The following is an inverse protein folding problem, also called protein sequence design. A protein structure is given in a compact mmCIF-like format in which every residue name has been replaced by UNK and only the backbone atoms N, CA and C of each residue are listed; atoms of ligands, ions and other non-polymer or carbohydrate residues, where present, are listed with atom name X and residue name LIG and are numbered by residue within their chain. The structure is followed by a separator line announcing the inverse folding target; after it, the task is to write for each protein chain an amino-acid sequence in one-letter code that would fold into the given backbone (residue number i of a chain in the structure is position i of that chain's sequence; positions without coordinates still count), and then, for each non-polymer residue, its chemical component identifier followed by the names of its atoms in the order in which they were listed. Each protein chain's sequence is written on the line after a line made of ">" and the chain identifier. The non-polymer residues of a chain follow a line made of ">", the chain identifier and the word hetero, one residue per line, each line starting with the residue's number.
data_IF_452386028556
#
_entry.id   IF_452386028556
#
_cell.length_a   1.000
_cell.length_b   1.000
_cell.length_c   1.000
_cell.angle_alpha   90.00
_cell.angle_beta   90.00
_cell.angle_gamma   90.00
#
_symmetry.space_group_name_H-M   'P 1'
#
loop_
_entity.id
_entity.type
_entity.pdbx_description
1 polymer ?
#
# COMPACT_ATOMS: atom_id res chain seq x y z
N UNK A 1 -16.15 48.25 -44.66
CA UNK A 1 -15.51 47.46 -43.47
C UNK A 1 -15.83 45.65 -44.30
N UNK A 2 -15.22 45.15 -43.52
CA UNK A 2 -14.94 43.59 -44.15
C UNK A 2 -15.56 42.43 -44.01
N UNK A 3 -15.75 40.81 -44.87
CA UNK A 3 -16.36 39.85 -43.71
C UNK A 3 -16.81 39.31 -43.39
N UNK A 4 -18.24 38.74 -44.15
CA UNK A 4 -18.79 37.73 -42.92
C UNK A 4 -17.85 36.38 -42.74
N UNK A 5 -17.32 35.57 -41.77
CA UNK A 5 -17.32 34.66 -41.32
C UNK A 5 -17.57 33.58 -40.64
N UNK A 6 -18.60 32.79 -41.24
CA UNK A 6 -18.92 31.89 -40.53
C UNK A 6 -18.17 30.85 -39.73
N UNK A 7 -18.10 30.08 -38.64
CA UNK A 7 -17.05 28.80 -38.02
C UNK A 7 -17.98 28.06 -37.86
N UNK A 8 -17.47 26.63 -38.04
CA UNK A 8 -17.68 25.54 -38.25
C UNK A 8 -18.89 25.07 -37.07
N UNK A 9 -19.21 24.22 -37.23
CA UNK A 9 -19.99 22.91 -36.48
C UNK A 9 -18.85 21.97 -36.36
N UNK A 10 -18.36 21.34 -35.17
CA UNK A 10 -17.76 20.21 -35.16
C UNK A 10 -18.18 19.19 -34.50
N UNK A 11 -18.54 17.81 -35.28
CA UNK A 11 -19.13 16.90 -35.48
C UNK A 11 -18.20 15.99 -34.58
N UNK A 12 -18.03 16.05 -33.41
CA UNK A 12 -17.17 14.62 -32.29
C UNK A 12 -17.29 14.71 -31.12
N UNK A 13 -17.34 15.61 -30.38
CA UNK A 13 -18.15 15.94 -28.80
C UNK A 13 -19.08 15.36 -28.59
N UNK A 14 -19.01 14.12 -28.33
CA UNK A 14 -20.47 13.37 -27.11
C UNK A 14 -20.32 13.74 -25.67
N UNK A 15 -20.81 14.15 -25.08
CA UNK A 15 -20.68 14.31 -23.77
C UNK A 15 -20.55 13.19 -23.10
N UNK A 16 -19.55 13.24 -21.97
CA UNK A 16 -19.12 12.32 -21.31
C UNK A 16 -20.32 11.80 -20.91
N UNK A 17 -19.69 10.20 -20.47
CA UNK A 17 -20.94 9.27 -19.87
C UNK A 17 -22.06 8.59 -20.09
N UNK A 18 -22.51 9.23 -21.87
CA UNK A 18 -23.28 8.90 -22.36
C UNK A 18 -23.11 7.36 -23.16
N UNK A 19 -21.81 7.12 -23.73
CA UNK A 19 -21.15 5.66 -24.12
C UNK A 19 -21.57 4.74 -23.49
N UNK A 20 -21.07 4.54 -22.38
CA UNK A 20 -21.02 3.76 -21.42
C UNK A 20 -22.63 3.22 -20.62
N UNK A 21 -23.17 4.35 -20.76
CA UNK A 21 -24.43 3.67 -20.12
C UNK A 21 -25.95 3.68 -21.48
N UNK A 22 -25.55 4.11 -22.84
CA UNK A 22 -26.46 3.73 -24.05
C UNK A 22 -25.74 1.91 -24.14
N UNK A 23 -24.54 1.95 -23.91
CA UNK A 23 -23.91 0.13 -24.57
C UNK A 23 -24.55 -0.67 -23.35
N UNK A 24 -24.32 -0.62 -21.87
CA UNK A 24 -24.76 -1.07 -21.05
C UNK A 24 -26.24 -0.84 -20.41
N UNK A 25 -27.29 -0.36 -21.60
CA UNK A 25 -28.50 0.03 -21.49
C UNK A 25 -29.59 -1.45 -20.60
N UNK A 26 -30.60 -1.50 -20.10
CA UNK A 26 -31.09 -2.30 -19.12
C UNK A 26 -31.56 -3.13 -19.52
N UNK A 27 -32.48 -2.89 -20.71
CA UNK A 27 -33.69 -3.53 -22.02
C UNK A 27 -32.31 -5.11 -22.54
N UNK A 28 -30.73 -4.52 -22.77
CA UNK A 28 -30.24 -5.26 -23.12
C UNK A 28 -29.90 -6.88 -22.57
N UNK A 29 -29.67 -6.11 -21.14
CA UNK A 29 -29.49 -7.37 -19.63
C UNK A 29 -30.29 -7.94 -19.22
N UNK A 30 -31.78 -7.44 -19.39
CA UNK A 30 -32.82 -8.30 -18.84
C UNK A 30 -33.32 -8.92 -20.15
N UNK A 31 -33.61 -9.03 -21.13
CA UNK A 31 -34.19 -9.86 -22.31
C UNK A 31 -33.59 -10.35 -23.54
N UNK A 32 -33.52 -11.61 -23.55
CA UNK A 32 -33.92 -12.34 -24.57
C UNK A 32 -33.98 -13.61 -24.26
N UNK A 33 -35.31 -14.50 -25.23
CA UNK A 33 -35.68 -15.57 -25.28
C UNK A 33 -35.13 -16.95 -25.41
N UNK A 34 -35.39 -17.75 -24.08
CA UNK A 34 -34.50 -19.50 -23.86
C UNK A 34 -35.25 -19.87 -25.15
N UNK A 35 -33.89 -20.34 -25.91
CA UNK A 35 -33.72 -21.29 -26.86
C UNK A 35 -33.59 -22.60 -26.02
N UNK A 36 -34.13 -23.42 -26.39
CA UNK A 36 -34.32 -24.89 -26.03
C UNK A 36 -32.98 -26.01 -26.25
N UNK A 37 -31.57 -25.90 -25.97
CA UNK A 37 -30.91 -27.04 -26.09
C UNK A 37 -31.46 -28.75 -25.54
N UNK A 38 -31.17 -29.34 -26.66
CA UNK A 38 -31.53 -30.71 -26.80
C UNK A 38 -30.58 -31.42 -25.69
N UNK A 39 -30.97 -32.20 -24.62
CA UNK A 39 -30.18 -33.27 -24.52
C UNK A 39 -29.60 -34.10 -24.96
N UNK A 40 -28.02 -34.72 -24.74
CA UNK A 40 -27.70 -35.73 -25.24
C UNK A 40 -26.55 -36.72 -23.87
N UNK A 41 -26.94 -37.53 -23.69
CA UNK A 41 -26.56 -38.47 -22.84
C UNK A 41 -24.94 -39.12 -22.61
N UNK A 42 -23.95 -38.76 -22.06
CA UNK A 42 -22.62 -40.07 -22.60
C UNK A 42 -23.45 -41.04 -21.91
N UNK A 43 -22.38 -42.35 -22.67
CA UNK A 43 -22.72 -43.43 -21.85
C UNK A 43 -20.83 -43.73 -21.08
N UNK A 44 -21.35 -44.72 -20.33
CA UNK A 44 -20.08 -45.60 -19.69
C UNK A 44 -19.12 -45.88 -20.29
N UNK A 45 -17.75 -45.72 -19.76
CA UNK A 45 -16.56 -46.70 -20.05
C UNK A 45 -15.60 -45.97 -20.49
N UNK A 46 -14.32 -45.67 -20.22
CA UNK A 46 -13.42 -45.13 -20.50
C UNK A 46 -12.08 -44.38 -19.33
N UNK A 47 -11.46 -45.19 -19.35
CA UNK A 47 -10.40 -45.02 -18.16
C UNK A 47 -9.78 -43.60 -18.16
N UNK A 48 -10.18 -42.96 -17.10
CA UNK A 48 -9.64 -41.54 -16.46
C UNK A 48 -8.70 -41.75 -15.78
N UNK A 49 -7.45 -42.34 -16.64
CA UNK A 49 -6.04 -40.70 -15.92
C UNK A 49 -5.69 -40.05 -15.70
N UNK A 50 -5.09 -39.82 -14.95
CA UNK A 50 -5.30 -38.63 -14.48
C UNK A 50 -4.19 -37.25 -15.11
N UNK A 51 -4.60 -36.90 -16.61
CA UNK A 51 -4.50 -35.88 -17.13
C UNK A 51 -5.00 -34.47 -16.71
N UNK A 52 -6.09 -34.20 -16.49
CA UNK A 52 -6.27 -32.34 -15.71
C UNK A 52 -5.41 -32.07 -15.06
N UNK A 53 -5.47 -32.57 -13.71
CA UNK A 53 -4.53 -32.00 -12.81
C UNK A 53 -3.23 -32.06 -13.02
N UNK A 54 -2.82 -32.60 -13.85
CA UNK A 54 -1.23 -32.36 -14.32
C UNK A 54 -1.00 -31.37 -14.61
N UNK A 55 -2.10 -30.52 -15.76
CA UNK A 55 -2.41 -29.47 -16.50
C UNK A 55 -2.19 -28.22 -15.81
N UNK A 56 -3.59 -28.57 -14.89
CA UNK A 56 -4.00 -27.68 -13.67
C UNK A 56 -2.46 -27.25 -12.70
N UNK A 57 -2.12 -28.06 -12.18
CA UNK A 57 -0.93 -28.42 -11.27
C UNK A 57 0.05 -27.68 -11.31
N UNK A 58 0.70 -28.06 -12.50
CA UNK A 58 1.32 -27.10 -13.94
C UNK A 58 1.36 -25.71 -14.34
N UNK A 59 -0.21 -25.10 -14.44
CA UNK A 59 -0.52 -23.92 -14.31
C UNK A 59 -0.50 -23.47 -12.91
N UNK A 60 -0.64 -23.37 -12.29
CA UNK A 60 -0.72 -23.61 -10.87
C UNK A 60 0.80 -23.38 -10.21
N UNK A 61 1.62 -24.03 -10.49
CA UNK A 61 3.08 -23.79 -10.21
C UNK A 61 3.67 -22.38 -11.24
N UNK A 62 2.93 -22.36 -12.49
CA UNK A 62 3.48 -21.34 -13.32
C UNK A 62 2.91 -19.87 -12.49
N UNK A 63 1.44 -19.95 -12.04
CA UNK A 63 1.69 -18.76 -11.38
C UNK A 63 2.30 -18.85 -10.09
N UNK A 64 2.73 -19.86 -9.06
CA UNK A 64 3.53 -19.06 -8.04
C UNK A 64 4.69 -18.87 -8.19
N UNK A 65 5.45 -19.17 -9.30
CA UNK A 65 6.63 -18.75 -10.00
C UNK A 65 6.62 -17.53 -10.41
N UNK A 66 5.72 -16.79 -10.88
CA UNK A 66 5.70 -15.22 -10.84
C UNK A 66 5.15 -14.60 -9.75
N UNK A 67 4.33 -15.50 -9.12
CA UNK A 67 4.06 -14.77 -7.39
C UNK A 67 5.29 -14.42 -6.88
N UNK A 68 6.14 -15.44 -6.83
CA UNK A 68 7.60 -15.49 -6.63
C UNK A 68 9.24 -14.61 -7.19
N UNK A 69 8.26 -14.09 -8.04
CA UNK A 69 9.50 -13.22 -9.44
C UNK A 69 10.46 -12.27 -7.77
N UNK A 70 11.34 -12.22 -7.92
CA UNK A 70 11.96 -10.98 -6.79
C UNK A 70 11.61 -9.78 -6.97
N UNK A 71 11.81 -8.98 -6.23
CA UNK A 71 11.01 -7.27 -6.75
C UNK A 71 12.29 -6.68 -5.94
N UNK A 72 13.37 -6.13 -6.76
CA UNK A 72 14.10 -5.28 -6.33
C UNK A 72 14.19 -4.17 -6.07
N UNK A 73 12.89 -2.96 -6.46
CA UNK A 73 12.65 -2.12 -5.84
C UNK A 73 10.92 -1.88 -5.52
N UNK A 74 10.88 -1.13 -4.78
CA UNK A 74 8.82 -1.19 -4.12
C UNK A 74 7.98 -1.28 -5.63
N UNK A 75 6.84 -1.83 -5.10
CA UNK A 75 6.32 -2.41 -6.06
C UNK A 75 4.99 -1.64 -5.51
N UNK A 76 4.42 -0.89 -6.31
CA UNK A 76 3.44 -0.10 -5.56
C UNK A 76 1.73 -0.35 -6.30
N UNK A 77 0.98 -1.01 -5.13
CA UNK A 77 -0.48 -1.05 -5.88
C UNK A 77 -1.53 -0.49 -5.26
N UNK A 78 -2.31 0.90 -6.15
CA UNK A 78 -3.29 1.27 -5.72
C UNK A 78 -4.58 0.39 -5.90
N UNK A 79 -4.94 0.33 -4.69
CA UNK A 79 -6.40 -0.47 -4.66
C UNK A 79 -7.73 0.88 -4.37
N UNK A 80 -8.68 1.08 -5.64
CA UNK A 80 -9.50 2.24 -5.60
C UNK A 80 -10.94 1.50 -5.87
N UNK A 81 -11.46 2.98 -5.42
CA UNK A 81 -13.61 2.52 -5.72
C UNK A 81 -14.23 4.29 -5.48
N UNK A 82 -14.72 4.41 -5.96
CA UNK A 82 -15.97 5.56 -6.25
C UNK A 82 -16.62 5.73 -5.20
N UNK A 83 -17.32 4.41 -5.11
CA UNK A 83 -18.49 3.78 -4.17
C UNK A 83 -17.75 2.92 -2.61
N UNK A 84 -18.41 3.17 -1.61
CA UNK A 84 -18.04 2.57 -0.46
C UNK A 84 -18.90 1.21 -0.26
N UNK A 85 -17.99 0.73 0.73
CA UNK A 85 -18.70 -0.84 0.54
C UNK A 85 -18.35 -2.23 0.14
N UNK A 86 -18.09 -1.64 -1.10
CA UNK A 86 -17.33 -2.53 -2.60
C UNK A 86 -16.57 -3.82 -2.20
N UNK A 87 -16.11 -3.73 -1.07
CA UNK A 87 -15.01 -4.60 -0.80
C UNK A 87 -13.59 -4.16 -0.87
N UNK A 88 -13.17 -2.39 -1.02
CA UNK A 88 -12.00 -2.62 -1.54
C UNK A 88 -11.21 -2.90 -0.07
N UNK A 89 -11.30 -2.21 0.78
CA UNK A 89 -10.44 -3.04 2.20
C UNK A 89 -10.40 -4.54 2.27
N UNK A 90 -11.20 -4.94 1.91
CA UNK A 90 -11.54 -6.79 1.85
C UNK A 90 -10.27 -6.94 0.84
N UNK A 91 -10.14 -6.37 -0.38
CA UNK A 91 -9.42 -6.61 -1.27
C UNK A 91 -8.07 -6.45 -1.07
N UNK A 92 -7.74 -5.30 -0.99
CA UNK A 92 -6.05 -5.00 -0.16
C UNK A 92 -5.89 -5.95 1.08
N UNK A 93 -6.72 -6.03 1.85
CA UNK A 93 -6.15 -7.32 2.75
C UNK A 93 -5.94 -8.60 2.40
N UNK A 94 -6.69 -8.88 1.69
CA UNK A 94 -6.93 -10.52 1.34
C UNK A 94 -5.39 -10.66 0.02
N UNK A 95 -5.61 -9.46 -0.44
CA UNK A 95 -4.37 -9.33 -1.78
C UNK A 95 -3.20 -9.55 -1.02
N UNK A 96 -2.92 -8.53 0.42
CA UNK A 96 -1.86 -8.24 0.53
C UNK A 96 -1.55 -9.75 1.48
N UNK A 97 -2.23 -10.23 1.81
CA UNK A 97 -2.23 -11.66 3.01
C UNK A 97 -2.04 -12.63 1.76
N UNK A 98 -2.50 -12.95 0.70
CA UNK A 98 -2.03 -13.84 -0.13
C UNK A 98 -0.62 -14.13 -0.80
N UNK A 99 -0.59 -12.63 -1.04
CA UNK A 99 1.48 -11.82 -1.36
C UNK A 99 2.16 -12.41 -0.30
N UNK A 100 2.01 -12.26 0.85
CA UNK A 100 2.71 -12.31 2.00
C UNK A 100 3.18 -13.61 2.44
N UNK A 101 2.14 -14.32 2.38
CA UNK A 101 2.14 -15.87 2.14
C UNK A 101 2.96 -16.98 1.37
N UNK A 102 1.91 -16.14 0.02
CA UNK A 102 2.78 -17.17 -1.09
C UNK A 102 4.52 -16.67 -1.14
N UNK A 103 4.61 -15.39 -1.01
CA UNK A 103 6.04 -15.16 -1.29
C UNK A 103 7.29 -15.41 0.26
N UNK A 104 6.34 -15.36 1.33
CA UNK A 104 6.99 -15.12 2.54
C UNK A 104 7.98 -13.59 2.83
N UNK A 105 7.71 -12.94 2.31
CA UNK A 105 8.32 -11.76 1.88
C UNK A 105 7.94 -10.49 2.71
N UNK A 106 7.74 -9.81 3.00
CA UNK A 106 7.89 -7.92 3.55
C UNK A 106 6.57 -7.55 2.42
N UNK A 107 5.20 -7.51 2.62
CA UNK A 107 3.94 -6.83 2.09
C UNK A 107 3.30 -5.69 3.48
N UNK A 108 3.15 -4.65 3.36
CA UNK A 108 2.70 -3.62 3.29
C UNK A 108 1.84 -3.22 3.01
N UNK A 109 0.39 -3.17 3.78
CA UNK A 109 -0.61 -2.07 3.16
C UNK A 109 -1.20 -0.58 4.17
N UNK A 110 -1.13 0.45 3.42
CA UNK A 110 -1.57 1.18 3.90
C UNK A 110 -3.10 1.73 3.98
N UNK A 111 -3.66 2.29 4.71
CA UNK A 111 -4.78 2.98 4.80
C UNK A 111 -4.81 4.64 4.62
N UNK A 112 -5.08 4.96 3.06
CA UNK A 112 -5.15 6.47 2.83
C UNK A 112 -6.76 6.86 2.72
N UNK A 113 -7.64 5.77 3.45
CA UNK A 113 -8.62 6.73 3.39
C UNK A 113 -8.93 8.18 4.51
N UNK A 114 -9.40 9.08 3.87
CA UNK A 114 -9.45 10.53 4.96
C UNK A 114 -11.06 10.25 6.33
N UNK A 115 -11.68 9.64 5.64
CA UNK A 115 -13.07 9.69 6.22
C UNK A 115 -12.98 9.15 7.35
N UNK A 116 -12.65 7.98 7.01
CA UNK A 116 -12.99 6.54 8.65
C UNK A 116 -11.54 5.92 8.07
N UNK A 117 -10.33 5.93 8.26
CA UNK A 117 -9.73 4.20 8.23
C UNK A 117 -10.58 2.97 8.69
N UNK A 118 -10.26 2.10 7.99
CA UNK A 118 -11.24 0.91 8.36
C UNK A 118 -10.02 -0.94 8.30
N UNK A 119 -8.84 -0.61 7.53
CA UNK A 119 -8.06 -1.33 7.57
C UNK A 119 -7.15 -1.94 8.53
N UNK A 120 -6.74 -1.08 9.31
CA UNK A 120 -6.75 -1.27 10.64
C UNK A 120 -7.59 -1.98 11.81
N UNK A 121 -8.62 -2.27 11.23
CA UNK A 121 -9.83 -3.47 12.01
C UNK A 121 -9.34 -4.85 11.18
N UNK A 122 -8.79 -4.93 10.01
CA UNK A 122 -8.70 -6.21 9.29
C UNK A 122 -7.41 -7.16 9.92
N UNK A 123 -6.86 -6.48 11.09
CA UNK A 123 -5.69 -7.14 11.45
C UNK A 123 -6.08 -6.82 13.24
N UNK A 124 -5.38 -7.53 14.22
CA UNK A 124 -5.16 -7.27 15.77
C UNK A 124 -4.53 -6.27 15.45
N UNK A 125 -4.72 -5.25 16.56
CA UNK A 125 -3.72 -3.97 16.09
C UNK A 125 -3.02 -4.25 17.48
N UNK A 126 -1.68 -4.11 17.08
CA UNK A 126 -0.22 -4.36 17.84
C UNK A 126 0.20 -3.23 18.41
N UNK A 127 -0.01 -1.73 17.45
CA UNK A 127 0.46 -0.19 17.77
C UNK A 127 -0.84 0.42 17.34
N UNK A 128 -1.19 1.32 18.43
CA UNK A 128 -2.32 2.26 18.30
C UNK A 128 -1.50 3.15 17.30
N UNK A 129 -0.42 3.47 16.91
CA UNK A 129 0.00 4.70 15.63
C UNK A 129 -0.14 4.29 14.58
N UNK A 130 -0.06 5.34 13.59
CA UNK A 130 -1.12 6.41 11.98
C UNK A 130 0.19 6.20 11.52
N UNK A 131 -0.30 6.25 10.10
CA UNK A 131 0.65 7.10 8.98
C UNK A 131 0.70 8.50 9.81
N UNK A 132 0.43 9.06 10.19
CA UNK A 132 0.79 10.88 10.34
C UNK A 132 1.66 10.25 11.35
N UNK A 133 1.34 9.45 12.39
CA UNK A 133 2.91 9.32 13.39
C UNK A 133 4.02 9.06 12.73
N UNK A 134 4.02 8.05 11.79
CA UNK A 134 4.78 7.88 10.92
C UNK A 134 5.68 8.87 10.18
N UNK A 135 5.67 9.66 9.61
CA UNK A 135 5.02 10.93 8.82
C UNK A 135 5.92 11.82 9.66
N UNK A 136 5.92 11.85 11.06
CA UNK A 136 6.70 12.99 12.14
C UNK A 136 7.75 12.22 12.54
N UNK A 137 7.94 11.23 12.43
CA UNK A 137 8.74 10.18 12.91
C UNK A 137 9.66 9.86 11.97
N UNK A 138 9.94 10.40 10.54
CA UNK A 138 11.03 10.24 8.97
C UNK A 138 11.79 10.36 9.59
N UNK A 139 12.03 11.57 10.17
CA UNK A 139 13.70 12.75 10.53
C UNK A 139 14.73 11.27 11.31
N UNK A 140 14.17 10.30 12.04
CA UNK A 140 14.24 8.90 12.94
C UNK A 140 14.08 7.61 12.57
N UNK A 141 13.66 7.21 11.09
CA UNK A 141 13.50 6.11 10.47
C UNK A 141 14.88 6.06 10.00
N UNK A 142 15.42 4.77 11.02
CA UNK A 142 16.68 4.23 10.02
C UNK A 142 16.68 2.99 9.81
N UNK A 143 15.91 2.12 10.47
CA UNK A 143 15.93 0.84 10.38
C UNK A 143 14.30 0.31 9.85
N UNK A 144 14.37 -0.66 9.58
CA UNK A 144 12.48 -1.95 9.94
C UNK A 144 11.68 -2.01 11.16
N UNK A 145 13.00 -1.83 11.76
CA UNK A 145 12.73 -2.04 13.29
C UNK A 145 11.92 -0.31 14.03
N UNK A 146 12.12 0.33 13.45
CA UNK A 146 11.82 1.95 13.91
C UNK A 146 9.94 1.81 13.02
N UNK A 147 10.67 1.75 11.94
CA UNK A 147 9.06 1.51 10.93
C UNK A 147 8.29 0.33 11.42
N UNK A 148 8.80 -0.74 12.07
CA UNK A 148 7.71 -1.59 12.92
C UNK A 148 7.16 -1.42 14.11
N UNK A 149 7.16 -0.06 14.64
CA UNK A 149 6.68 0.34 15.99
C UNK A 149 4.89 1.13 15.45
N UNK A 150 5.35 1.52 14.39
CA UNK A 150 3.88 1.83 13.27
C UNK A 150 2.75 1.15 12.77
N UNK A 151 3.20 0.22 12.56
CA UNK A 151 2.37 -0.94 11.73
C UNK A 151 1.96 -2.23 12.42
N UNK A 152 0.84 -3.17 12.03
CA UNK A 152 0.26 -4.04 12.72
C UNK A 152 0.34 -5.38 11.63
N UNK A 153 0.87 -6.83 12.37
CA UNK A 153 1.40 -7.10 11.36
C UNK A 153 -0.15 -8.53 11.11
N UNK A 154 -0.84 -9.53 10.93
CA UNK A 154 -1.36 -10.31 10.36
C UNK A 154 -1.06 -12.15 10.25
N UNK A 155 -1.45 -12.77 10.79
CA UNK A 155 -0.93 -14.02 10.71
C UNK A 155 -0.39 -14.76 9.07
N UNK A 156 -0.77 -14.24 8.21
CA UNK A 156 -0.15 -14.00 7.03
C UNK A 156 0.71 -13.66 6.21
N UNK A 157 1.59 -13.03 8.06
CA UNK A 157 2.70 -11.89 7.24
C UNK A 157 2.43 -10.65 6.94
N UNK A 158 1.46 -10.24 6.60
CA UNK A 158 0.82 -8.85 6.03
C UNK A 158 1.42 -7.68 6.84
N UNK A 159 1.68 -7.04 6.97
CA UNK A 159 2.32 -5.86 7.13
C UNK A 159 0.84 -4.23 7.54
N UNK A 160 0.24 -3.95 8.45
CA UNK A 160 -0.98 -2.79 8.00
C UNK A 160 -0.45 -1.42 8.69
N UNK A 161 -0.27 -0.24 8.36
CA UNK A 161 -0.45 0.93 8.84
C UNK A 161 -1.74 1.09 9.03
N UNK A 162 -2.02 1.83 9.91
CA UNK A 162 -3.81 2.28 9.99
C UNK A 162 -3.81 3.62 9.67
N UNK A 163 -4.83 4.21 9.10
CA UNK A 163 -4.90 5.68 9.33
C UNK A 163 -6.20 5.88 10.69
N UNK A 164 -6.24 6.25 11.48
CA UNK A 164 -6.88 6.72 12.63
C UNK A 164 -7.73 8.28 12.76
N UNK A 165 -8.57 8.42 12.66
CA UNK A 165 -8.67 9.71 12.01
C UNK A 165 -9.95 9.86 13.64
N UNK A 166 -9.03 10.48 14.51
CA UNK A 166 -9.36 12.34 14.93
C UNK A 166 -10.17 13.08 14.55
N UNK A 167 -11.45 13.25 14.75
CA UNK A 167 -11.91 14.51 13.92
C UNK A 167 -11.66 15.89 14.32
N UNK A 168 -10.74 16.31 15.76
CA UNK A 168 -10.29 17.61 15.84
C UNK A 168 -9.01 17.01 15.41
N UNK A 169 -8.68 16.94 14.93
CA UNK A 169 -7.15 17.09 14.57
C UNK A 169 -6.99 17.90 12.56
N UNK A 170 -7.25 18.93 12.82
CA UNK A 170 -7.01 19.66 11.46
C UNK A 170 -5.93 19.31 10.24
N UNK A 171 -5.17 18.65 10.30
CA UNK A 171 -4.01 18.43 9.37
C UNK A 171 -4.43 17.25 8.35
N UNK A 172 -4.65 17.53 7.42
CA UNK A 172 -5.35 16.56 6.31
C UNK A 172 -3.68 15.90 5.61
N UNK A 173 -3.96 14.73 5.45
CA UNK A 173 -3.08 13.94 5.52
C UNK A 173 -3.13 14.06 3.73
N UNK A 174 -1.78 14.53 2.60
CA UNK A 174 -2.02 14.50 2.00
C UNK A 174 -0.61 14.16 0.76
N UNK A 175 -0.69 14.51 -0.17
CA UNK A 175 0.25 14.25 -1.43
C UNK A 175 1.41 14.08 -0.66
N UNK A 176 2.05 15.49 -0.52
CA UNK A 176 3.70 15.23 0.46
C UNK A 176 3.49 14.52 1.45
N UNK A 177 2.72 14.31 2.38
CA UNK A 177 2.89 13.27 3.56
C UNK A 177 2.98 11.70 2.56
N UNK A 178 2.25 11.52 1.74
CA UNK A 178 1.88 9.95 1.33
C UNK A 178 3.60 9.69 0.73
N UNK A 179 3.53 10.83 -0.22
CA UNK A 179 5.05 10.17 -1.61
C UNK A 179 6.88 10.47 0.25
N UNK A 180 6.74 11.31 1.63
CA UNK A 180 7.79 11.52 2.08
C UNK A 180 7.30 9.64 2.73
N UNK A 181 5.95 9.27 2.99
CA UNK A 181 5.97 7.71 3.82
C UNK A 181 6.30 6.76 2.83
N UNK A 182 6.00 6.99 1.51
CA UNK A 182 6.73 5.65 0.60
C UNK A 182 7.77 5.99 0.36
N UNK A 183 8.90 7.10 0.26
CA UNK A 183 10.27 6.95 -0.09
C UNK A 183 10.78 6.45 1.02
N UNK A 184 10.06 6.42 2.35
CA UNK A 184 11.14 5.27 3.58
C UNK A 184 10.32 4.17 3.55
N UNK A 185 9.12 3.70 3.04
CA UNK A 185 8.78 2.48 3.34
C UNK A 185 9.57 1.85 2.13
N UNK A 186 9.14 1.99 0.92
CA UNK A 186 9.94 1.48 -0.01
C UNK A 186 10.98 1.11 -0.41
N UNK A 187 11.91 1.85 1.35
CA UNK A 187 13.19 0.84 0.81
C UNK A 187 13.67 -0.48 2.05
N UNK A 188 12.51 -0.46 2.40
CA UNK A 188 12.27 -2.05 3.76
C UNK A 188 11.17 -2.59 2.90
N UNK A 189 10.21 -2.13 2.16
CA UNK A 189 8.79 -3.64 1.38
C UNK A 189 9.01 -3.09 0.57
N UNK A 190 9.52 -4.51 -0.75
CA UNK A 190 9.53 -4.42 -1.77
C UNK A 190 8.06 -4.48 -2.38
N UNK A 191 6.82 -4.41 -1.89
CA UNK A 191 5.40 -4.37 -2.22
C UNK A 191 4.66 -3.70 -0.78
N UNK A 192 3.86 -2.50 -1.61
CA UNK A 192 3.51 -1.65 -0.98
C UNK A 192 1.85 -1.95 -1.51
N UNK A 193 0.88 -2.09 -0.50
CA UNK A 193 -0.95 -1.99 -0.83
C UNK A 193 -1.24 -0.51 -0.90
N UNK A 194 -2.51 0.15 -1.21
CA UNK A 194 -2.71 1.37 -0.54
C UNK A 194 -4.39 1.36 -0.73
N UNK A 195 -5.28 1.23 0.24
CA UNK A 195 -6.75 1.90 0.60
C UNK A 195 -7.12 2.67 0.38
N UNK A 196 -7.25 3.34 -0.97
CA UNK A 196 -7.62 4.40 -1.77
C UNK A 196 -8.49 5.41 -1.04
N UNK A 197 -9.29 4.88 0.44
CA UNK A 197 -10.69 5.55 0.82
C UNK A 197 -11.76 5.96 -0.30
N UNK A 198 -12.36 6.50 -0.51
CA UNK A 198 -13.64 6.79 -1.27
C UNK A 198 -13.96 7.42 -2.37
N UNK A 199 -13.14 8.20 -2.15
CA UNK A 199 -12.83 9.65 -3.52
C UNK A 199 -11.65 10.06 -4.01
N UNK A 200 -11.78 9.82 -5.27
CA UNK A 200 -10.68 10.42 -6.20
C UNK A 200 -10.00 11.32 -6.28
N UNK A 201 -10.73 12.79 -5.69
CA UNK A 201 -10.54 13.69 -5.61
C UNK A 201 -9.94 14.19 -4.40
N UNK A 202 -9.66 13.64 -3.58
CA UNK A 202 -8.72 14.14 -1.92
C UNK A 202 -7.14 13.96 -2.24
N UNK A 203 -6.72 15.01 -1.86
CA UNK A 203 -5.15 15.23 -1.10
C UNK A 203 -4.18 14.65 -1.69
N UNK A 204 -4.55 13.38 -1.08
CA UNK A 204 -3.61 12.29 -1.11
C UNK A 204 -3.77 11.70 -2.53
N UNK A 205 -4.52 11.37 -3.40
CA UNK A 205 -4.83 10.60 -4.47
C UNK A 205 -4.31 10.89 -5.27
N UNK A 206 -3.63 12.28 -5.36
CA UNK A 206 -2.47 12.09 -6.55
C UNK A 206 -1.49 11.45 -6.40
N UNK A 207 -0.81 11.92 -4.85
CA UNK A 207 0.40 10.97 -4.75
C UNK A 207 0.12 9.52 -5.02
N UNK A 208 -1.17 8.59 -4.66
CA UNK A 208 -1.01 7.24 -4.61
C UNK A 208 -1.33 7.43 -6.35
N UNK A 209 -1.91 7.87 -6.98
CA UNK A 209 -1.87 7.75 -8.70
C UNK A 209 -0.34 7.77 -9.53
N UNK A 210 0.51 9.11 -9.17
CA UNK A 210 1.29 9.83 -9.63
C UNK A 210 2.85 8.61 -9.20
N UNK A 211 2.09 7.58 -8.43
CA UNK A 211 3.56 6.42 -7.70
C UNK A 211 2.71 5.14 -7.88
N UNK A 212 1.45 5.29 -8.61
CA UNK A 212 0.98 3.64 -8.82
C UNK A 212 1.47 2.96 -9.53
N UNK A 213 2.66 1.68 -9.41
CA UNK A 213 2.86 0.57 -10.24
C UNK A 213 2.07 -0.40 -10.96
N UNK A 214 0.92 -0.16 -9.89
CA UNK A 214 -0.57 -1.25 -10.54
C UNK A 214 -1.62 -0.43 -10.11
N UNK A 215 -2.74 -0.38 -10.62
CA UNK A 215 -4.23 -0.22 -10.57
C UNK A 215 -5.13 -1.16 -10.48
N UNK A 216 -5.66 -1.35 -9.50
CA UNK A 216 -6.90 -2.11 -9.07
C UNK A 216 -8.26 -1.27 -8.69
N UNK A 217 -9.02 -1.80 -9.86
CA UNK A 217 -10.52 -1.63 -9.20
C UNK A 217 -11.19 -2.19 -9.09
N UNK A 218 -12.24 -1.64 -8.16
CA UNK A 218 -13.19 -2.33 -7.76
C UNK A 218 -14.70 -2.31 -8.10
N UNK A 219 -15.37 -2.82 -8.39
CA UNK A 219 -16.69 -2.95 -8.69
C UNK A 219 -17.46 -4.50 -7.82
N UNK A 220 -19.01 -4.09 -8.40
CA UNK A 220 -19.43 -4.81 -7.76
C UNK A 220 -20.50 -5.56 -8.73
N UNK A 221 -20.73 -6.90 -8.86
CA UNK A 221 -21.61 -6.97 -9.63
C UNK A 221 -23.44 -6.72 -10.10
N UNK A 222 -23.42 -5.59 -10.44
CA UNK A 222 -24.37 -4.14 -10.26
C UNK A 222 -24.46 -3.59 -11.80
N UNK A 223 -25.16 -2.83 -12.09
CA UNK A 223 -25.27 -2.16 -13.17
C UNK A 223 -24.26 -0.51 -12.65
N UNK A 224 -24.66 -0.58 -11.55
CA UNK A 224 -24.46 0.91 -11.25
C UNK A 224 -22.59 0.68 -9.90
N UNK A 225 -22.38 -0.48 -10.27
CA UNK A 225 -21.02 -0.94 -10.00
C UNK A 225 -20.12 -0.36 -10.85
N UNK A 226 -20.86 -1.37 -11.88
CA UNK A 226 -20.23 -1.49 -13.22
C UNK A 226 -20.05 -0.20 -14.43
N UNK A 227 -21.28 0.73 -13.93
CA UNK A 227 -21.04 2.15 -14.58
C UNK A 227 -19.57 2.99 -13.19
N UNK A 228 -20.04 2.81 -12.22
CA UNK A 228 -19.48 3.93 -11.26
C UNK A 228 -17.70 3.50 -11.22
N UNK A 229 -17.44 2.43 -11.81
CA UNK A 229 -16.07 2.27 -11.90
C UNK A 229 -15.35 2.50 -13.15
N UNK A 230 -16.49 2.21 -14.30
CA UNK A 230 -16.10 2.69 -15.96
C UNK A 230 -16.22 3.87 -16.02
N UNK A 231 -16.56 5.37 -15.22
CA UNK A 231 -16.40 6.24 -15.09
C UNK A 231 -15.45 6.32 -14.30
N UNK A 232 -14.59 5.77 -13.51
CA UNK A 232 -13.50 6.06 -12.78
C UNK A 232 -12.31 5.57 -13.50
N UNK A 233 -12.60 5.26 -14.65
CA UNK A 233 -11.53 4.61 -15.74
C UNK A 233 -11.41 5.74 -17.18
N UNK A 234 -12.72 6.31 -17.15
CA UNK A 234 -12.87 7.26 -18.31
C UNK A 234 -12.31 8.28 -17.29
N UNK A 235 -12.43 8.80 -16.42
CA UNK A 235 -11.76 9.71 -15.57
C UNK A 235 -10.28 9.92 -15.29
N UNK A 236 -9.63 8.75 -14.96
CA UNK A 236 -8.34 8.72 -14.78
C UNK A 236 -7.67 9.08 -16.61
N UNK A 237 -7.60 8.07 -17.16
CA UNK A 237 -7.99 8.41 -18.54
C UNK A 237 -7.87 9.94 -19.25
N UNK A 238 -8.56 10.57 -18.60
CA UNK A 238 -8.89 11.76 -19.33
C UNK A 238 -8.22 13.01 -18.35
N UNK A 239 -7.08 12.70 -17.27
CA UNK A 239 -6.48 13.08 -16.16
C UNK A 239 -5.19 12.46 -15.97
N UNK A 240 -4.40 11.63 -17.16
CA UNK A 240 -3.32 11.82 -17.74
C UNK A 240 -2.85 10.04 -17.56
N UNK A 241 -3.83 9.67 -16.78
CA UNK A 241 -3.44 7.93 -15.85
C UNK A 241 -3.83 7.01 -17.08
N UNK A 242 -3.98 6.90 -18.22
CA UNK A 242 -4.25 5.97 -19.30
C UNK A 242 -2.99 5.19 -19.26
N UNK A 243 -1.77 5.04 -19.10
CA UNK A 243 -0.80 3.83 -19.37
C UNK A 243 -1.39 2.83 -17.88
N UNK A 244 -1.36 3.26 -17.24
CA UNK A 244 -1.79 2.87 -15.43
C UNK A 244 -3.34 2.01 -15.23
N UNK A 245 -4.52 3.09 -16.32
CA UNK A 245 -5.83 2.54 -16.74
C UNK A 245 -5.43 1.15 -17.65
N UNK A 246 -4.61 1.08 -18.83
CA UNK A 246 -4.80 0.06 -19.76
C UNK A 246 -3.80 -0.86 -19.51
N UNK A 247 -2.96 -1.12 -17.97
CA UNK A 247 -2.04 -2.16 -17.62
C UNK A 247 -2.91 -2.49 -16.03
N UNK A 248 -4.47 -1.63 -15.67
CA UNK A 248 -5.61 -1.83 -14.01
C UNK A 248 -5.72 -3.73 -14.13
N UNK A 249 -6.54 -3.85 -13.09
CA UNK A 249 -7.40 -5.18 -13.10
C UNK A 249 -8.54 -4.76 -12.51
N UNK A 250 -9.04 -5.15 -12.85
CA UNK A 250 -10.98 -4.96 -12.59
C UNK A 250 -11.20 -5.88 -11.87
N UNK A 251 -11.46 -5.88 -10.19
CA UNK A 251 -11.69 -7.01 -9.53
C UNK A 251 -13.28 -6.75 -9.77
N UNK A 252 -14.30 -7.60 -9.96
CA UNK A 252 -15.30 -7.92 -9.31
C UNK A 252 -16.10 -8.47 -8.32
N UNK A 253 -16.08 -7.57 -7.09
CA UNK A 253 -16.40 -8.25 -5.82
C UNK A 253 -17.35 -8.41 -5.40
N UNK A 254 -17.78 -9.54 -4.44
CA UNK A 254 -18.96 -10.06 -3.77
C UNK A 254 -20.07 -10.91 -4.81
N UNK A 255 -19.62 -11.30 -5.49
CA UNK A 255 -20.49 -12.01 -6.26
C UNK A 255 -21.30 -13.42 -5.84
N UNK A 256 -22.22 -13.30 -5.60
CA UNK A 256 -23.51 -14.24 -4.86
C UNK A 256 -24.14 -15.29 -6.58
N UNK A 257 -23.64 -16.72 -5.66
CA UNK A 257 -24.61 -17.58 -7.17
C UNK A 257 -26.25 -17.67 -7.00
N UNK A 258 -26.71 -16.19 -6.40
CA UNK A 258 -27.76 -16.63 -6.43
C UNK A 258 -28.37 -16.05 -7.74
N UNK A 259 -29.98 -16.30 -8.82
CA UNK A 259 -29.99 -16.80 -9.51
C UNK A 259 -31.18 -15.08 -10.34
N UNK A 260 -30.31 -13.83 -9.71
CA UNK A 260 -30.75 -12.64 -10.48
C UNK A 260 -30.27 -12.19 -12.01
N UNK A 261 -30.83 -11.51 -12.49
CA UNK A 261 -30.36 -11.72 -14.20
C UNK A 261 -29.91 -10.63 -14.08
N UNK A 262 -28.29 -10.60 -13.78
CA UNK A 262 -27.27 -9.74 -14.06
C UNK A 262 -26.32 -11.23 -14.91
N UNK A 263 -25.61 -10.59 -15.84
CA UNK A 263 -25.13 -11.63 -16.62
C UNK A 263 -23.37 -10.63 -16.00
N UNK A 264 -22.59 -11.49 -15.50
CA UNK A 264 -21.45 -11.18 -14.86
C UNK A 264 -20.41 -11.43 -15.79
N UNK A 265 -20.73 -12.15 -16.66
CA UNK A 265 -19.92 -11.97 -18.11
C UNK A 265 -20.20 -10.79 -19.11
N UNK A 266 -21.51 -10.26 -19.10
CA UNK A 266 -21.28 -8.90 -19.65
C UNK A 266 -20.97 -7.54 -18.96
N UNK A 267 -20.70 -7.91 -17.83
CA UNK A 267 -19.64 -6.87 -16.80
C UNK A 267 -18.32 -7.32 -17.30
N UNK A 268 -17.80 -8.85 -17.12
CA UNK A 268 -16.47 -8.95 -17.39
C UNK A 268 -16.17 -8.50 -18.73
N UNK A 269 -16.88 -9.20 -19.34
CA UNK A 269 -16.27 -8.28 -20.91
C UNK A 269 -16.37 -6.98 -20.82
N UNK A 270 -17.39 -6.52 -20.80
CA UNK A 270 -17.25 -4.60 -20.45
C UNK A 270 -15.88 -4.34 -20.08
N UNK A 271 -15.29 -4.93 -19.37
CA UNK A 271 -14.00 -4.33 -18.09
C UNK A 271 -12.82 -5.18 -19.29
N UNK A 272 -13.01 -6.02 -19.80
CA UNK A 272 -11.83 -6.63 -20.67
C UNK A 272 -11.36 -5.86 -21.98
N UNK A 273 -12.13 -4.80 -21.94
CA UNK A 273 -11.81 -4.00 -23.83
C UNK A 273 -11.18 -2.98 -22.89
N UNK A 274 -11.23 -2.52 -21.55
CA UNK A 274 -10.30 -1.31 -20.92
C UNK A 274 -9.23 -1.52 -20.03
N UNK A 275 -9.56 -2.78 -19.11
CA UNK A 275 -8.27 -3.02 -18.32
C UNK A 275 -7.51 -4.41 -18.59
N UNK A 276 -6.28 -4.88 -18.72
CA UNK A 276 -5.55 -5.89 -19.05
C UNK A 276 -5.86 -7.10 -18.44
N UNK A 277 -6.94 -6.86 -16.80
CA UNK A 277 -7.52 -8.23 -16.36
C UNK A 277 -8.91 -8.06 -15.84
N UNK A 278 -9.17 -8.77 -15.61
CA UNK A 278 -10.54 -8.86 -14.62
C UNK A 278 -10.55 -10.53 -13.57
N UNK A 279 -10.89 -9.78 -12.27
CA UNK A 279 -11.29 -11.14 -11.35
C UNK A 279 -12.29 -10.93 -10.69
N UNK A 280 -13.14 -12.66 -10.58
CA UNK A 280 -14.39 -12.21 -10.44
C UNK A 280 -14.22 -13.11 -8.52
N UNK A 281 -14.55 -12.48 -7.58
CA UNK A 281 -14.26 -12.49 -5.96
C UNK A 281 -15.51 -13.16 -5.88
N UNK A 282 -16.05 -14.38 -5.77
CA UNK A 282 -17.51 -14.58 -5.17
C UNK A 282 -17.78 -14.15 -3.61
N UNK A 283 -18.76 -13.97 -3.47
CA UNK A 283 -19.20 -13.42 -2.12
C UNK A 283 -18.90 -14.34 -0.97
N UNK A 284 -18.37 -14.06 0.12
CA UNK A 284 -17.61 -14.66 1.08
C UNK A 284 -18.46 -14.28 2.27
N UNK A 285 -18.39 -15.27 3.05
CA UNK A 285 -19.01 -14.74 4.89
C UNK A 285 -17.91 -14.05 5.31
N UNK A 286 -17.06 -14.76 5.76
CA UNK A 286 -16.02 -14.40 6.97
C UNK A 286 -15.45 -12.70 5.84
N UNK A 287 -15.12 -12.78 4.81
CA UNK A 287 -14.49 -11.64 4.64
C UNK A 287 -15.86 -10.60 4.78
N UNK A 288 -16.57 -11.07 4.62
CA UNK A 288 -18.30 -9.92 4.84
C UNK A 288 -18.42 -9.68 5.96
N UNK A 289 -17.99 -10.30 7.19
CA UNK A 289 -18.26 -10.19 8.46
C UNK A 289 -17.66 -8.80 9.51
N UNK A 290 -16.68 -8.22 8.28
CA UNK A 290 -15.74 -6.64 8.65
C UNK A 290 -14.73 -6.92 10.02
N UNK A 291 -14.40 -8.41 9.91
CA UNK A 291 -13.20 -8.72 11.21
C UNK A 291 -12.08 -9.08 10.72
N UNK A 292 -11.35 -9.34 11.61
CA UNK A 292 -9.57 -9.89 11.03
C UNK A 292 -9.53 -10.54 9.62
N UNK A 293 -8.92 -10.92 8.55
CA UNK A 293 -8.87 -11.24 7.63
C UNK A 293 -7.55 -12.82 7.76
N UNK A 294 -7.97 -13.89 7.79
CA UNK A 294 -7.74 -15.13 8.04
C UNK A 294 -7.88 -15.85 6.32
N UNK A 295 -6.94 -16.34 5.93
CA UNK A 295 -6.72 -17.48 4.62
C UNK A 295 -7.42 -18.77 4.92
N UNK A 296 -7.50 -19.16 6.09
CA UNK A 296 -7.89 -20.68 5.70
C UNK A 296 -9.34 -20.60 6.38
N UNK A 297 -10.04 -19.70 6.35
CA UNK A 297 -11.45 -19.17 7.10
C UNK A 297 -11.84 -19.07 5.56
N UNK A 298 -11.17 -18.83 4.30
CA UNK A 298 -12.06 -18.33 2.68
C UNK A 298 -12.21 -19.38 2.11
N UNK A 299 -13.76 -19.32 1.92
CA UNK A 299 -13.85 -20.76 0.73
C UNK A 299 -12.51 -20.52 -0.57
N UNK A 300 -12.25 -22.18 -0.50
CA UNK A 300 -11.98 -22.26 -1.31
C UNK A 300 -11.48 -21.42 -2.99
N UNK A 301 -12.69 -21.41 -3.51
CA UNK A 301 -13.28 -20.36 -5.06
C UNK A 301 -12.68 -19.06 -4.49
N UNK A 302 -12.79 -18.48 -3.37
CA UNK A 302 -12.22 -16.75 -3.10
C UNK A 302 -10.74 -17.05 -2.70
N UNK A 303 -9.89 -17.92 -1.95
CA UNK A 303 -8.93 -18.25 -2.00
C UNK A 303 -7.79 -18.39 -3.61
N UNK A 304 -8.60 -19.32 -4.32
CA UNK A 304 -8.31 -19.06 -5.56
C UNK A 304 -8.51 -17.85 -6.51
N UNK A 305 -9.17 -17.05 -6.01
CA UNK A 305 -9.58 -16.07 -6.98
C UNK A 305 -8.60 -14.90 -6.65
N UNK A 306 -8.08 -14.47 -4.79
CA UNK A 306 -7.13 -13.69 -4.91
C UNK A 306 -5.57 -14.18 -4.85
N UNK A 307 -5.09 -15.46 -5.13
CA UNK A 307 -4.37 -15.86 -5.92
C UNK A 307 -4.48 -15.97 -7.51
N UNK A 308 -5.26 -15.73 -7.95
CA UNK A 308 -5.23 -15.73 -9.87
C UNK A 308 -4.86 -14.32 -9.68
N UNK A 309 -5.10 -13.04 -8.75
CA UNK A 309 -5.17 -12.02 -8.70
C UNK A 309 -3.99 -11.52 -8.58
N UNK A 310 -2.95 -12.17 -7.43
CA UNK A 310 -1.82 -12.03 -7.22
C UNK A 310 -0.75 -12.46 -8.37
N UNK A 311 -1.08 -13.38 -8.98
CA UNK A 311 -0.51 -13.44 -10.12
C UNK A 311 -0.37 -12.78 -11.52
N UNK A 312 -1.88 -12.17 -11.62
CA UNK A 312 -2.13 -11.03 -12.66
C UNK A 312 -1.27 -9.51 -12.39
N UNK A 313 -1.26 -9.97 -10.93
CA UNK A 313 -0.56 -8.52 -10.38
C UNK A 313 1.38 -8.86 -10.81
N UNK A 314 1.51 -9.83 -10.50
CA UNK A 314 3.46 -10.38 -10.67
C UNK A 314 3.64 -10.51 -11.77
N UNK A 315 2.52 -10.75 -12.93
CA UNK A 315 2.85 -11.35 -14.16
C UNK A 315 4.09 -9.13 -14.53
N UNK A 316 3.36 -7.88 -14.20
CA UNK A 316 3.62 -7.19 -14.33
C UNK A 316 5.39 -6.77 -13.30
N UNK A 317 6.01 -7.25 -12.50
CA UNK A 317 6.80 -6.74 -11.43
C UNK A 317 8.48 -7.41 -12.41
N UNK A 318 8.53 -8.31 -13.97
CA UNK A 318 9.33 -8.57 -15.03
C UNK A 318 9.87 -7.27 -15.72
N UNK A 319 8.16 -6.33 -16.04
CA UNK A 319 8.35 -4.69 -16.54
C UNK A 319 8.51 -3.68 -15.91
N UNK A 320 8.23 -3.58 -14.86
CA UNK A 320 8.27 -2.51 -13.61
C UNK A 320 10.06 -2.56 -13.18
N UNK A 321 10.43 -3.67 -13.04
CA UNK A 321 12.19 -4.23 -13.09
C UNK A 321 13.11 -3.45 -14.21
N UNK A 322 12.70 -3.85 -15.36
CA UNK A 322 12.80 -3.63 -16.49
C UNK A 322 12.98 -1.70 -17.00
N UNK A 323 11.96 -1.85 -16.21
CA UNK A 323 11.96 -0.10 -16.42
C UNK A 323 12.45 1.01 -15.38
N UNK A 324 12.80 -0.23 -13.94
CA UNK A 324 13.84 1.04 -13.67
C UNK A 324 15.60 0.37 -13.97
N UNK A 325 15.84 -0.28 -15.11
CA UNK A 325 16.89 -0.40 -15.56
C UNK A 325 17.98 -1.86 -14.60
N UNK A 326 17.11 -2.33 -13.41
CA UNK A 326 17.46 -2.87 -12.58
C UNK A 326 17.42 -4.77 -12.92
N UNK A 327 17.14 -4.96 -14.04
CA UNK A 327 17.30 -6.61 -14.55
C UNK A 327 17.90 -6.17 -16.14
N UNK A 328 18.00 -7.21 -16.47
CA UNK A 328 18.97 -7.20 -18.24
C UNK A 328 18.29 -6.83 -19.08
N UNK A 329 18.39 -6.57 -20.40
CA UNK A 329 18.00 -6.85 -21.38
C UNK A 329 16.66 -8.07 -21.97
N UNK A 330 17.59 -9.12 -21.59
CA UNK A 330 17.41 -10.81 -21.48
C UNK A 330 16.18 -11.43 -20.69
N UNK A 331 16.10 -10.48 -19.90
CA UNK A 331 14.95 -11.00 -18.48
C UNK A 331 15.71 -12.29 -17.63
N UNK A 332 17.05 -11.37 -17.56
CA UNK A 332 17.51 -12.10 -16.34
C UNK A 332 17.48 -11.42 -15.43
N UNK A 333 18.07 -11.46 -14.14
CA UNK A 333 18.33 -10.51 -13.46
C UNK A 333 19.59 -10.19 -13.17
N UNK A 334 20.03 -8.83 -12.52
CA UNK A 334 21.37 -8.23 -12.94
C UNK A 334 22.44 -9.48 -11.70
N UNK A 335 23.27 -9.35 -12.50
CA UNK A 335 24.46 -10.50 -12.31
C UNK A 335 24.85 -10.07 -10.82
N UNK A 336 24.17 -10.41 -9.17
CA UNK A 336 24.80 -10.13 -8.38
C UNK A 336 26.01 -11.06 -8.27
N UNK A 337 26.81 -10.19 -8.67
CA UNK A 337 28.44 -10.53 -8.61
C UNK A 337 28.57 -11.25 -6.94
N UNK A 338 28.47 -12.63 -6.74
CA UNK A 338 28.56 -13.20 -5.36
C UNK A 338 30.23 -12.50 -4.95
N UNK A 339 29.93 -11.78 -3.76
CA UNK A 339 31.31 -11.33 -2.98
C UNK A 339 32.22 -12.14 -3.42
N UNK A 340 33.36 -11.82 -4.08
CA UNK A 340 34.59 -13.14 -4.09
C UNK A 340 34.79 -13.72 -2.89
N UNK A 341 34.89 -14.96 -3.13
CA UNK A 341 35.58 -15.75 -2.10
C UNK A 341 36.69 -15.21 -1.66
N UNK A 342 37.01 -15.00 -0.58
CA UNK A 342 38.41 -14.64 -0.15
C UNK A 342 39.25 -16.08 -0.95
N UNK A 343 40.31 -15.69 -1.63
CA UNK A 343 41.47 -16.63 -2.53
C UNK A 343 40.96 -17.14 -3.47
N UNK A 344 39.88 -17.05 -4.18
CA UNK A 344 39.51 -17.45 -5.44
C UNK A 344 39.93 -16.31 -6.58
N UNK A 345 40.99 -16.24 -7.47
CA UNK A 345 41.33 -16.12 -8.39
C UNK A 345 40.67 -15.93 -9.72
N UNK A 346 40.05 -14.83 -10.36
CA UNK A 346 39.06 -15.12 -11.74
C UNK A 346 40.65 -15.38 -12.86
N UNK A 347 39.88 -16.59 -13.44
CA UNK A 347 40.07 -16.32 -14.89
C UNK A 347 40.44 -15.65 -15.64
N UNK A 348 41.81 -14.91 -16.04
CA UNK A 348 41.85 -14.28 -17.00
C UNK A 348 42.69 -12.98 -17.12
N UNK A 349 42.71 -12.37 -15.64
CA UNK A 349 43.47 -11.01 -15.38
C UNK A 349 45.05 -11.37 -16.01
N UNK A 350 45.52 -10.49 -16.57
CA UNK A 350 47.12 -10.81 -16.53
C UNK A 350 47.61 -10.03 -15.76
N UNK A 351 48.96 -11.01 -15.21
CA UNK A 351 49.61 -10.25 -14.28
C UNK A 351 50.21 -9.31 -14.52
N UNK A 352 50.31 -8.06 -13.53
CA UNK A 352 51.30 -6.91 -14.17
C UNK A 352 53.04 -7.33 -13.61
N UNK A 353 53.98 -6.90 -14.63
CA UNK A 353 55.01 -7.01 -14.69
C UNK A 353 55.99 -6.98 -13.94
N UNK A 354 56.62 -8.06 -13.04
CA UNK A 354 57.46 -8.21 -12.03
C UNK A 354 58.94 -6.51 -12.38
N UNK A 355 58.50 -5.80 -11.32
CA UNK A 355 59.64 -4.64 -11.92
C UNK A 355 60.99 -5.27 -11.80
N UNK A 356 61.96 -5.17 -12.84
CA UNK A 356 63.27 -5.76 -12.72
C UNK A 356 63.71 -4.79 -11.89
N UNK A 357 65.11 -4.90 -10.90
CA UNK A 357 65.93 -4.42 -10.16
C UNK A 357 67.19 -3.73 -10.66
N UNK A 358 66.44 -2.23 -10.78
CA UNK A 358 67.23 -1.45 -10.95
C UNK A 358 66.49 -0.11 -11.65
N UNK A 359 65.54 0.08 -11.97
CA UNK A 359 64.63 1.30 -12.58
C UNK A 359 64.07 2.11 -11.49
N UNK A 360 63.88 3.36 -11.13
CA UNK A 360 62.91 4.26 -10.27
C UNK A 360 62.10 4.10 -10.96
N UNK A 361 60.78 4.05 -9.47
CA UNK A 361 59.24 4.15 -9.93
C UNK A 361 58.78 5.40 -10.49
N UNK A 362 58.22 6.39 -10.87
CA UNK A 362 57.54 7.45 -10.55
C UNK A 362 56.64 7.50 -9.90
N UNK A 363 57.18 8.52 -8.91
CA UNK A 363 55.47 9.49 -8.25
C UNK A 363 56.56 9.09 -6.54
N UNK A 364 57.56 8.61 -6.31
CA UNK A 364 58.39 8.58 -4.61
C UNK A 364 58.98 9.87 -4.88
N UNK A 365 58.28 10.97 -3.56
CA UNK A 365 59.35 12.08 -3.46
C UNK A 365 60.56 11.55 -2.53
N UNK A 366 61.61 12.04 -3.14
CA UNK A 366 63.14 12.33 -2.63
C UNK A 366 62.82 13.18 -1.34
N UNK A 367 63.48 12.46 -0.28
CA UNK A 367 63.63 13.44 0.99
C UNK A 367 64.55 14.72 0.53
N UNK A 368 64.58 16.38 0.67
CA UNK A 368 65.41 17.09 0.57
C UNK A 368 65.41 18.17 -0.05
N UNK A 369 64.63 18.01 -1.23
CA UNK A 369 64.39 19.45 -1.96
C UNK A 369 63.16 20.71 -1.90
N UNK A 370 63.21 21.47 -2.05
CA UNK A 370 61.49 22.35 -1.72
C UNK A 370 61.43 22.91 -3.15
N UNK A 371 60.23 22.64 -3.49
CA UNK A 371 59.33 23.05 -4.29
C UNK A 371 59.28 24.23 -5.19
N UNK A 372 59.52 24.73 -6.41
CA UNK A 372 59.50 26.19 -7.03
C UNK A 372 57.77 26.33 -6.94
N UNK A 373 57.46 27.44 -6.55
CA UNK A 373 55.68 27.84 -6.24
C UNK A 373 55.25 27.81 -7.80
N UNK A 374 53.73 27.67 -8.00
CA UNK A 374 53.11 27.92 -8.98
C UNK A 374 52.25 28.97 -9.06
N UNK A 375 51.99 30.46 -9.60
CA UNK A 375 51.31 31.13 -9.36
C UNK A 375 49.63 31.34 -9.67
N UNK A 376 49.53 31.63 -8.17
CA UNK A 376 47.55 32.05 -9.05
C UNK A 376 46.73 31.29 -7.79
N UNK A 377 46.55 31.08 -6.97
CA UNK A 377 45.29 31.19 -5.54
C UNK A 377 45.72 32.24 -4.54
N UNK A 378 44.68 32.93 -4.22
CA UNK A 378 44.71 33.85 -3.09
C UNK A 378 44.63 32.79 -1.84
N UNK A 379 45.69 33.01 -0.62
CA UNK A 379 45.35 32.55 0.46
C UNK A 379 44.34 33.47 1.56
N UNK A 380 43.35 32.45 2.42
CA UNK A 380 43.17 33.60 3.50
C UNK A 380 44.17 33.79 4.37
N UNK A 381 43.97 35.27 5.24
CA UNK A 381 45.22 35.96 6.29
C UNK A 381 44.82 34.88 7.42
N UNK A 382 46.21 34.56 7.39
CA UNK A 382 46.69 33.91 9.19
C UNK A 382 47.75 34.90 9.90
N UNK A 383 47.22 35.30 10.94
CA UNK A 383 47.73 36.54 11.53
C UNK A 383 49.43 36.08 11.86
N UNK A 384 50.44 37.19 11.63
CA UNK A 384 51.92 36.63 12.20
C UNK A 384 51.84 37.90 13.58
N UNK A 385 52.89 37.59 14.44
CA UNK A 385 53.27 37.58 15.50
C UNK A 385 54.05 39.03 16.19
N UNK A 386 53.43 39.63 17.31
CA UNK A 386 54.42 40.96 17.61
C UNK A 386 53.83 41.44 18.37
N UNK A 387 54.08 41.34 19.81
CA UNK A 387 54.48 42.48 21.10
C UNK A 387 53.15 43.18 21.57
N UNK A 388 52.92 43.30 23.33
CA UNK A 388 52.23 43.79 23.27
C UNK A 388 51.15 43.48 24.77
N UNK A 389 51.70 43.39 26.03
CA UNK A 389 51.31 43.18 27.15
C UNK A 389 49.62 43.62 27.42
N UNK A 390 49.17 42.62 27.93
CA UNK A 390 49.18 42.63 29.45
C UNK A 390 47.95 41.94 29.64
N UNK A 391 47.46 41.62 31.82
CA UNK A 391 47.30 40.03 32.54
C UNK A 391 45.90 40.35 32.14
N UNK A 392 44.93 38.88 32.63
CA UNK A 392 43.95 38.52 33.34
C UNK A 392 44.14 37.29 34.15
N UNK A 393 43.56 37.25 35.00
CA UNK A 393 44.08 36.40 36.61
C UNK A 393 43.36 34.62 36.52
N UNK A 394 44.35 34.48 37.08
CA UNK A 394 43.84 32.44 37.30
C UNK A 394 42.84 32.76 38.63
N UNK A 395 41.88 31.99 38.78
CA UNK A 395 41.51 31.30 39.63
C UNK A 395 42.09 29.91 40.38
N UNK A 396 42.97 29.27 41.68
CA UNK A 396 43.45 28.78 41.68
C UNK A 396 42.25 27.85 42.29
N UNK A 397 43.11 26.38 43.02
CA UNK A 397 42.19 24.96 43.47
C UNK A 397 41.89 25.73 44.69
N UNK A 398 40.50 24.80 45.28
CA UNK A 398 39.92 25.04 46.76
C UNK A 398 39.20 23.18 47.35
N UNK A 399 39.28 23.02 48.04
CA UNK A 399 38.36 21.96 48.41
C UNK A 399 37.85 22.30 49.28
N UNK A 400 36.48 21.78 49.34
CA UNK A 400 35.66 20.46 49.95
C UNK A 400 34.02 20.78 49.68
N UNK A 401 33.30 19.49 49.97
CA UNK A 401 32.72 18.29 50.45
C UNK A 401 32.10 17.96 49.99
N UNK A 402 31.41 16.00 50.38
CA UNK A 402 30.64 15.39 49.58
C UNK A 402 29.19 15.83 50.43
N UNK A 403 27.79 15.06 49.60
CA UNK A 403 26.77 14.62 49.87
C UNK A 403 26.34 13.23 49.00
N UNK A 404 25.74 12.06 50.21
CA UNK A 404 25.69 10.79 49.79
C UNK A 404 24.22 9.94 48.81
N UNK A 405 24.41 9.10 48.40
CA UNK A 405 22.93 8.01 48.16
C UNK A 405 22.72 7.93 49.01
N UNK A 406 21.30 7.49 48.75
CA UNK A 406 20.84 6.11 48.96
C UNK A 406 20.45 5.53 48.07
N UNK A 407 19.21 4.32 47.59
CA UNK A 407 19.65 3.46 48.16
C UNK A 407 18.30 2.33 48.59
N UNK A 408 18.17 0.91 47.97
CA UNK A 408 17.56 0.34 47.92
C UNK A 408 16.71 -0.10 49.23
N UNK A 409 15.31 -0.43 49.45
CA UNK A 409 15.12 -1.19 50.45
C UNK A 409 13.31 -1.26 50.51
N UNK A 410 12.50 -1.90 51.41
CA UNK A 410 11.20 -2.77 51.59
C UNK A 410 11.63 -3.14 53.12
N UNK A 411 10.52 -3.32 54.21
CA UNK A 411 9.13 -3.95 53.82
C UNK A 411 7.99 -2.89 54.71
N UNK A 412 6.88 -3.81 54.33
CA UNK A 412 5.31 -4.60 55.12
C UNK A 412 4.84 -3.38 56.61
N UNK A 413 3.22 -3.42 56.12
CA UNK A 413 2.51 -3.08 57.20
C UNK A 413 2.31 -2.60 58.54
N UNK A 414 1.01 -2.25 58.69
CA UNK A 414 0.17 -2.18 59.63
C UNK A 414 -0.99 -1.21 59.45
N UNK A 415 -2.14 -1.30 60.17
CA UNK A 415 -3.30 -0.94 59.97
C UNK A 415 -4.12 -0.98 61.85
N UNK A 416 -5.05 -0.27 62.26
CA UNK A 416 -5.69 0.61 61.65
C UNK A 416 -6.09 1.95 62.95
N UNK A 417 -6.65 2.81 62.46
CA UNK A 417 -7.36 3.68 62.89
C UNK A 417 -7.80 4.97 62.59
N UNK A 418 -8.91 5.39 63.53
CA UNK A 418 -10.55 6.32 63.40
C UNK A 418 -10.48 6.85 64.56
N UNK A 419 -11.48 8.23 64.63
CA UNK A 419 -12.18 9.24 63.94
C UNK A 419 -12.07 10.41 63.96
N UNK A 420 -12.06 11.57 63.25
CA UNK A 420 -12.57 12.72 63.81
C UNK A 420 -13.09 13.36 62.52
N UNK A 421 -13.80 14.59 63.15
CA UNK A 421 -15.35 14.84 62.73
C UNK A 421 -14.70 16.41 61.92
N UNK A 422 -14.97 17.12 61.05
CA UNK A 422 -16.06 18.45 60.41
C UNK A 422 -15.48 18.65 59.20
N UNK A 423 -15.93 19.15 58.24
CA UNK A 423 -18.04 19.21 58.41
C UNK A 423 -18.56 20.67 57.62
N UNK A 424 -18.35 20.48 56.53
CA UNK A 424 -20.01 21.17 56.05
C UNK A 424 -19.91 20.79 54.31
N UNK A 425 -21.07 20.64 53.83
CA UNK A 425 -22.16 21.02 52.48
C UNK A 425 -22.08 20.73 51.18
N UNK A 426 -22.22 19.52 50.83
CA UNK A 426 -23.43 19.70 49.26
C UNK A 426 -24.22 18.97 49.45
N UNK A 427 -25.50 19.17 48.45
CA UNK A 427 -26.40 18.04 48.14
C UNK A 427 -26.14 17.58 46.74
N UNK A 428 -26.04 16.45 46.25
CA UNK A 428 -26.56 16.29 44.85
C UNK A 428 -28.10 16.17 44.49
N UNK A 429 -28.77 16.96 43.21
CA UNK A 429 -29.62 16.49 43.01
C UNK A 429 -30.73 15.90 41.96
N UNK A 430 -31.53 15.41 41.85
CA UNK A 430 -32.24 13.99 41.36
C UNK A 430 -32.53 14.17 39.87
N UNK A 431 -32.50 12.76 39.16
CA UNK A 431 -32.87 13.18 37.95
C UNK A 431 -34.31 13.51 37.95
N UNK A 432 -34.25 13.55 36.13
CA UNK A 432 -35.90 14.08 35.61
C UNK A 432 -36.86 13.03 35.42
N UNK A 433 -38.35 13.51 35.27
CA UNK A 433 -39.25 12.62 35.16
C UNK A 433 -39.51 12.19 33.73
N UNK A 434 -40.20 11.01 33.17
CA UNK A 434 -40.24 10.29 31.89
C UNK A 434 -42.12 11.18 31.79
N UNK A 435 -42.55 11.62 30.41
CA UNK A 435 -44.31 12.50 30.36
C UNK A 435 -44.54 11.66 29.21
N UNK A 436 -45.77 11.09 29.72
CA UNK A 436 -46.93 10.55 29.41
C UNK A 436 -47.08 9.75 27.81
N UNK A 437 -48.59 8.93 27.85
CA UNK A 437 -48.35 8.18 26.44
C UNK A 437 -49.27 8.68 25.55
N UNK A 438 -49.27 8.49 24.22
CA UNK A 438 -50.42 8.65 23.22
C UNK A 438 -51.67 7.96 23.33
N UNK A 439 -52.42 8.14 23.06
CA UNK A 439 -54.05 7.97 23.07
C UNK A 439 -54.16 7.50 21.66
N UNK A 440 -55.16 6.21 21.41
CA UNK A 440 -55.25 5.45 20.09
C UNK A 440 -57.38 5.22 20.37
N UNK A 441 -57.84 5.99 19.10
CA UNK A 441 -59.46 5.86 19.57
C UNK A 441 -60.05 4.56 19.20
N UNK A 442 -61.43 4.74 19.70
CA UNK A 442 -62.03 3.55 19.61
C UNK A 442 -62.63 3.42 18.65
N UNK A 443 -63.61 2.28 17.85
CA UNK A 443 -63.85 1.88 16.58
C UNK A 443 -65.81 2.33 16.49
N UNK A 444 -66.04 2.46 15.19
CA UNK A 444 -67.52 2.86 14.88
C UNK A 444 -68.39 1.92 15.55
N UNK A 445 -69.72 2.19 15.93
CA UNK A 445 -70.48 1.19 15.73
C UNK A 445 -71.24 0.49 14.71
N UNK A 446 -71.88 -0.49 14.08
CA UNK A 446 -72.89 -0.75 13.42
C UNK A 446 -74.39 -0.23 13.13
N UNK A 447 -74.60 0.20 12.40
CA UNK A 447 -76.06 -0.23 11.45
C UNK A 447 -75.77 0.37 10.31
#
# INVERSE_FOLDING_TARGET
>A
MQHDQRQATNPGAAPLGYTAAVELSSDRLVNNKRQKAKSSRPAAGGSRFKLGGKKEEAERQRKLDLIRTPVLSCYRIAVISLKGGVGKTTTTTALGSTLATERQDKILAIDANPDAGTLGRRVRRETGATIRDLVQAIPHLNSYMDIRRFTSQASSGLEIIANDVDPAVSTTFNDEDYRRAIDVLGQQYPIILTDSGTGLLYSAMRGVLDLADQLIIISTPSVDGASSASTTLDWLSAHGYADLVSRSITVISGVRETGKMIKVDDIVGHFQTRCRGVVVVPFDEHLSAGAEVDLDMMRPKVREAYFNLSAMVAEDFVRHQQSHGLWTSDGNPPPVAAPPMPGQSTPGQPYPPQPQPGQPVPGQPVPGQPYPPQPGQPYPPQPGPGAGQQPYPQPGYGQQQPYAQPGYGYPQQGQPGQPGQQGQQAHPGQPGQPGQPGQAPPPPPQQ
#
